data_IF_939626848045
#
_entry.id   IF_939626848045
#
_cell.length_a   1.000
_cell.length_b   1.000
_cell.length_c   1.000
_cell.angle_alpha   90.00
_cell.angle_beta   90.00
_cell.angle_gamma   90.00
#
_symmetry.space_group_name_H-M   'P 1'
#
loop_
_entity.id
_entity.type
_entity.pdbx_description
1 polymer ?
#
# COMPACT_ATOMS: atom_id res chain seq x y z
N UNK A 1 24.22 3.17 7.04
CA UNK A 1 22.89 2.91 5.48
C UNK A 1 24.43 1.90 4.94
N UNK A 2 23.51 0.86 4.29
CA UNK A 2 24.41 -0.51 3.34
C UNK A 2 24.05 0.10 2.38
N UNK A 3 25.14 0.35 1.05
CA UNK A 3 25.31 0.90 -0.40
C UNK A 3 24.59 -0.76 -1.11
N UNK A 4 23.99 -0.58 -1.96
CA UNK A 4 23.57 -1.99 -2.90
C UNK A 4 24.02 -1.63 -4.15
N UNK A 5 23.96 -2.37 -5.22
CA UNK A 5 24.03 -2.00 -6.65
C UNK A 5 22.68 -2.88 -7.17
N UNK A 6 21.83 -2.04 -8.07
CA UNK A 6 21.04 -3.07 -8.34
C UNK A 6 20.75 -2.26 -10.01
N UNK A 7 20.03 -3.14 -10.96
CA UNK A 7 20.18 -2.76 -12.44
C UNK A 7 18.35 -2.45 -12.49
N UNK A 8 18.47 -0.92 -13.31
CA UNK A 8 17.15 -0.61 -13.27
C UNK A 8 17.37 -0.62 -15.57
N UNK A 9 16.22 -0.70 -15.92
CA UNK A 9 16.15 -0.65 -17.69
C UNK A 9 16.14 0.91 -17.62
N UNK A 10 16.69 1.54 -18.88
CA UNK A 10 16.78 2.89 -18.95
C UNK A 10 15.33 3.61 -19.31
N UNK A 11 14.75 2.89 -19.63
CA UNK A 11 13.32 4.04 -19.65
C UNK A 11 12.86 4.48 -18.02
N UNK A 12 12.69 3.38 -17.36
CA UNK A 12 12.48 3.80 -15.85
C UNK A 12 13.44 4.46 -15.05
N UNK A 13 15.10 4.36 -15.49
CA UNK A 13 15.82 5.09 -14.64
C UNK A 13 15.66 6.82 -15.37
N UNK A 14 14.77 7.26 -16.73
CA UNK A 14 14.59 8.41 -16.85
C UNK A 14 13.49 8.89 -16.26
N UNK A 15 12.39 7.84 -15.98
CA UNK A 15 11.28 8.35 -15.30
C UNK A 15 11.61 9.04 -13.65
N UNK A 16 12.50 7.83 -13.36
CA UNK A 16 13.29 8.66 -12.01
C UNK A 16 14.34 9.81 -12.31
N UNK A 17 14.73 10.09 -12.86
CA UNK A 17 15.34 11.15 -13.03
C UNK A 17 14.52 12.41 -13.54
N UNK A 18 13.75 12.37 -14.24
CA UNK A 18 12.42 13.36 -13.84
C UNK A 18 11.57 13.69 -12.87
N UNK A 19 11.61 12.79 -11.88
CA UNK A 19 11.00 12.83 -10.95
C UNK A 19 11.68 13.06 -9.52
N UNK A 20 13.22 13.06 -9.63
CA UNK A 20 14.23 13.56 -8.37
C UNK A 20 14.20 15.03 -9.69
N UNK A 21 14.43 15.35 -10.37
CA UNK A 21 14.31 16.47 -10.87
C UNK A 21 13.78 17.47 -10.04
N UNK A 22 12.39 17.09 -10.78
CA UNK A 22 10.88 17.95 -10.44
C UNK A 22 10.78 18.09 -8.96
N UNK A 23 11.23 16.83 -8.43
CA UNK A 23 10.85 16.92 -6.39
C UNK A 23 12.10 17.16 -5.31
N UNK A 24 13.18 18.03 -6.44
CA UNK A 24 14.41 18.36 -6.10
C UNK A 24 14.88 17.73 -4.62
N UNK A 25 15.07 16.43 -5.06
CA UNK A 25 15.78 15.39 -3.80
C UNK A 25 16.34 14.12 -4.74
N UNK A 26 16.68 13.43 -4.60
CA UNK A 26 18.08 12.23 -4.77
C UNK A 26 17.88 10.96 -5.36
N UNK A 27 17.99 10.23 -6.15
CA UNK A 27 17.57 8.98 -6.77
C UNK A 27 17.74 8.16 -5.77
N UNK A 28 18.78 8.15 -4.41
CA UNK A 28 18.43 7.16 -3.30
C UNK A 28 17.74 7.60 -2.80
N UNK A 29 16.95 8.84 -2.33
CA UNK A 29 16.04 9.01 -1.46
C UNK A 29 14.91 8.50 -1.90
N UNK A 30 14.60 8.86 -3.74
CA UNK A 30 13.30 8.75 -4.19
C UNK A 30 13.24 6.97 -4.13
N UNK A 31 14.29 6.24 -4.64
CA UNK A 31 14.06 4.81 -4.39
C UNK A 31 13.89 3.95 -3.01
N UNK A 32 14.73 4.96 -1.88
CA UNK A 32 14.09 3.92 -0.67
C UNK A 32 12.85 4.54 -0.17
N UNK A 33 12.02 5.81 -0.33
CA UNK A 33 11.03 6.13 -0.26
C UNK A 33 9.70 5.22 -0.89
N UNK A 34 10.13 4.62 -2.23
CA UNK A 34 9.13 4.10 -3.35
C UNK A 34 9.10 2.61 -2.56
N UNK A 35 10.44 2.36 -2.18
CA UNK A 35 10.73 0.96 -1.21
C UNK A 35 9.97 0.92 -0.08
N UNK A 36 9.88 1.59 1.13
CA UNK A 36 9.56 1.67 2.01
C UNK A 36 8.05 1.63 1.50
N UNK A 37 7.14 2.54 0.49
CA UNK A 37 5.85 2.82 1.01
C UNK A 37 5.54 1.39 0.15
N UNK A 38 5.90 0.41 -0.82
CA UNK A 38 5.49 -0.37 -1.87
C UNK A 38 5.51 -1.52 -0.66
N UNK A 39 6.55 -1.46 0.23
CA UNK A 39 6.67 -2.73 1.10
C UNK A 39 5.27 -2.27 2.82
N UNK A 40 5.17 -1.18 3.13
CA UNK A 40 3.77 -1.24 3.05
C UNK A 40 2.36 -1.55 2.63
N UNK A 41 2.29 -1.13 1.84
CA UNK A 41 1.15 -1.70 0.36
C UNK A 41 1.00 -2.79 0.62
N UNK A 42 2.18 -3.70 0.51
CA UNK A 42 2.22 -5.12 0.54
C UNK A 42 1.47 -5.75 1.70
N UNK A 43 1.89 -4.86 3.29
CA UNK A 43 1.40 -5.48 4.83
C UNK A 43 0.31 -5.31 4.00
N UNK A 44 -0.55 -4.25 4.02
CA UNK A 44 -2.05 -3.81 3.65
C UNK A 44 -2.51 -5.22 2.74
N UNK A 45 -2.21 -4.95 1.76
CA UNK A 45 -2.82 -6.02 0.93
C UNK A 45 -2.87 -7.12 1.33
N UNK A 46 -1.81 -8.12 2.01
CA UNK A 46 -1.85 -9.12 2.92
C UNK A 46 -2.62 -9.59 4.00
N UNK A 47 -3.02 -8.55 4.81
CA UNK A 47 -3.88 -8.10 5.80
C UNK A 47 -5.61 -8.44 4.91
N UNK A 48 -5.42 -7.32 4.23
CA UNK A 48 -6.93 -7.40 3.34
C UNK A 48 -7.65 -9.00 2.98
N UNK A 49 -6.02 -9.53 2.55
CA UNK A 49 -6.64 -11.02 2.10
C UNK A 49 -6.82 -11.85 3.21
N UNK A 50 -6.12 -11.85 4.40
CA UNK A 50 -6.23 -12.68 5.52
C UNK A 50 -7.87 -12.41 5.71
N UNK A 51 -8.80 -10.96 6.09
CA UNK A 51 -9.57 -10.74 6.26
C UNK A 51 -10.60 -11.75 5.71
N UNK A 52 -10.70 -11.14 3.95
CA UNK A 52 -11.32 -11.75 3.08
C UNK A 52 -11.12 -13.75 3.15
N UNK A 53 -10.61 -13.94 3.35
CA UNK A 53 -9.89 -15.32 3.98
C UNK A 53 -11.09 -15.96 4.98
N UNK A 54 -11.19 -14.97 6.07
CA UNK A 54 -11.90 -15.17 6.97
C UNK A 54 -13.20 -15.04 7.03
N UNK A 55 -13.93 -14.36 6.55
CA UNK A 55 -14.82 -14.00 6.52
C UNK A 55 -15.44 -15.13 5.14
N UNK A 56 -14.21 -15.39 4.09
CA UNK A 56 -15.21 -16.23 3.56
C UNK A 56 -15.46 -17.72 4.44
N UNK A 57 -14.42 -17.94 5.08
CA UNK A 57 -14.01 -19.19 6.02
C UNK A 57 -15.18 -19.01 7.28
N UNK A 58 -15.84 -18.37 7.70
CA UNK A 58 -16.68 -18.28 9.09
C UNK A 58 -17.70 -16.87 8.27
N UNK A 59 -18.62 -17.55 7.37
CA UNK A 59 -19.66 -16.01 7.03
C UNK A 59 -20.23 -15.65 8.00
N UNK A 60 -20.90 -14.23 8.38
CA UNK A 60 -21.27 -13.68 8.92
C UNK A 60 -23.00 -14.29 9.57
N UNK A 61 -23.13 -14.39 10.09
CA UNK A 61 -24.04 -14.60 10.70
C UNK A 61 -25.62 -13.85 10.49
N UNK A 62 -26.68 -14.17 10.43
CA UNK A 62 -27.55 -12.87 10.11
C UNK A 62 -27.52 -12.80 11.67
N UNK A 63 -28.22 -11.17 12.60
CA UNK A 63 -27.96 -10.92 13.60
C UNK A 63 -26.40 -10.27 14.33
N UNK A 64 -25.37 -10.83 13.12
CA UNK A 64 -23.74 -10.70 14.23
C UNK A 64 -23.20 -9.22 14.63
N UNK A 65 -24.22 -8.49 13.21
CA UNK A 65 -23.44 -6.70 13.35
C UNK A 65 -24.67 -6.09 13.34
N UNK A 66 -25.70 -6.59 13.20
CA UNK A 66 -26.72 -5.51 13.09
C UNK A 66 -27.47 -4.77 14.28
N UNK A 67 -26.62 -4.86 15.25
CA UNK A 67 -26.29 -3.93 16.45
C UNK A 67 -26.51 -2.79 16.07
N UNK A 68 -25.49 -1.83 15.06
CA UNK A 68 -24.72 -1.22 14.80
C UNK A 68 -26.01 -0.59 13.65
N UNK A 69 -26.75 -0.94 13.00
CA UNK A 69 -27.48 -0.44 11.96
C UNK A 69 -28.14 0.75 12.45
N UNK A 70 -28.96 1.04 13.57
CA UNK A 70 -29.72 2.09 14.21
C UNK A 70 -28.33 3.33 14.21
N UNK A 71 -27.25 3.30 14.29
CA UNK A 71 -25.63 3.99 14.34
C UNK A 71 -25.52 4.66 13.13
N UNK A 72 -25.74 3.38 12.47
CA UNK A 72 -25.46 3.89 10.72
C UNK A 72 -26.10 5.52 10.55
N UNK A 73 -25.68 6.75 10.33
CA UNK A 73 -26.51 7.69 10.31
C UNK A 73 -24.90 8.57 9.73
N UNK A 74 -24.22 8.02 8.50
CA UNK A 74 -23.37 8.69 7.65
C UNK A 74 -24.74 9.51 6.65
N UNK A 75 -24.34 10.91 7.31
CA UNK A 75 -24.58 11.97 7.06
C UNK A 75 -25.22 11.78 5.14
N UNK A 76 -25.92 13.21 4.86
CA UNK A 76 -26.22 13.30 2.92
C UNK A 76 -24.64 13.72 2.53
#
# INVERSE_FOLDING_TARGET
MTTIQMTLDEELLEEVDQIVKKMRTTRSALIRDSIRQYLKTLRVRQLEKKHREGYAKRPVKRGEFDVWDSEQKWGD
#
